data_IF_352694056115
#
_entry.id   IF_352694056115
#
_cell.length_a   1.000
_cell.length_b   1.000
_cell.length_c   1.000
_cell.angle_alpha   90.00
_cell.angle_beta   90.00
_cell.angle_gamma   90.00
#
_symmetry.space_group_name_H-M   'P 1'
#
loop_
_entity.id
_entity.type
_entity.pdbx_description
1 polymer ?
#
# COMPACT_ATOMS: atom_id res chain seq x y z
N UNK A 1 6.28 5.61 -21.04
CA UNK A 1 5.11 6.11 -21.02
C UNK A 1 5.78 7.53 -19.97
N UNK A 2 4.97 8.57 -19.65
CA UNK A 2 5.04 9.88 -18.74
C UNK A 2 3.51 9.88 -18.38
N UNK A 3 3.80 10.21 -16.97
CA UNK A 3 2.43 10.90 -16.16
C UNK A 3 2.12 12.03 -16.37
N UNK A 4 1.00 12.72 -17.07
CA UNK A 4 0.94 14.20 -17.02
C UNK A 4 0.74 14.79 -15.52
N UNK A 5 0.93 16.10 -15.83
CA UNK A 5 0.44 17.01 -14.35
C UNK A 5 -0.78 16.61 -13.94
N UNK A 6 -1.94 16.67 -14.43
CA UNK A 6 -3.10 16.08 -14.02
C UNK A 6 -3.01 14.58 -13.42
N UNK A 7 -2.44 13.33 -14.11
CA UNK A 7 -2.48 12.46 -13.34
C UNK A 7 -1.80 11.85 -11.92
N UNK A 8 -0.73 12.75 -12.05
CA UNK A 8 0.33 13.05 -10.94
C UNK A 8 -0.08 13.40 -9.67
N UNK A 9 -1.26 14.65 -9.88
CA UNK A 9 -2.28 15.64 -9.05
C UNK A 9 -3.19 14.72 -8.15
N UNK A 10 -4.05 13.82 -9.16
CA UNK A 10 -4.91 13.14 -8.98
C UNK A 10 -4.19 12.10 -8.11
N UNK A 11 -2.88 11.17 -8.20
CA UNK A 11 -2.37 9.77 -7.83
C UNK A 11 -1.85 10.60 -6.30
N UNK A 12 -1.16 11.70 -6.43
CA UNK A 12 -0.70 12.59 -5.10
C UNK A 12 -2.11 13.10 -4.58
N UNK A 13 -3.20 13.14 -4.40
CA UNK A 13 -3.87 13.36 -3.95
C UNK A 13 -4.98 12.90 -3.25
N UNK A 14 -5.08 11.23 -4.31
CA UNK A 14 -5.37 10.16 -3.41
C UNK A 14 -4.45 9.60 -2.30
N UNK A 15 -3.41 9.68 -2.52
CA UNK A 15 -2.46 9.41 -1.55
C UNK A 15 -2.49 9.98 -0.30
N UNK A 16 -2.41 11.57 -0.26
CA UNK A 16 -2.40 11.94 0.63
C UNK A 16 -3.82 11.84 1.84
N UNK A 17 -5.12 11.38 1.25
CA UNK A 17 -6.48 11.40 1.94
C UNK A 17 -6.44 10.03 2.41
N UNK A 18 -5.14 9.08 1.92
CA UNK A 18 -5.49 7.36 2.51
C UNK A 18 -5.00 7.72 4.25
N UNK A 19 -3.94 8.83 4.33
CA UNK A 19 -3.53 8.27 6.19
C UNK A 19 -4.85 8.73 7.10
N UNK A 20 -5.98 9.80 6.25
CA UNK A 20 -6.73 9.84 7.08
C UNK A 20 -7.61 8.70 7.28
N UNK A 21 -8.13 7.76 6.34
CA UNK A 21 -8.68 6.77 6.05
C UNK A 21 -7.99 6.01 7.06
N UNK A 22 -7.40 5.52 6.97
CA UNK A 22 -6.45 4.43 7.99
C UNK A 22 -6.90 4.73 9.13
N UNK A 23 -6.48 5.93 9.74
CA UNK A 23 -7.13 6.69 10.92
C UNK A 23 -8.33 6.71 11.02
N UNK A 24 -9.52 6.92 10.58
CA UNK A 24 -10.70 6.39 10.44
C UNK A 24 -10.98 5.26 11.09
N UNK A 25 -10.54 3.67 10.44
CA UNK A 25 -10.18 2.98 10.50
C UNK A 25 -10.12 1.74 11.30
N UNK A 26 -9.71 2.67 12.08
CA UNK A 26 -8.54 2.04 13.47
C UNK A 26 -9.10 2.99 14.91
N UNK A 27 -9.91 3.53 14.33
CA UNK A 27 -11.06 4.71 15.65
C UNK A 27 -9.74 5.63 16.05
N UNK A 28 -8.61 6.06 15.37
CA UNK A 28 -7.41 6.85 15.90
C UNK A 28 -6.04 6.09 15.76
N UNK A 29 -6.22 4.87 15.85
CA UNK A 29 -4.91 4.16 16.42
C UNK A 29 -3.80 3.68 15.34
N UNK A 30 -4.05 4.57 14.58
CA UNK A 30 -3.31 4.23 13.57
C UNK A 30 -3.13 6.19 12.95
N UNK A 31 -2.00 6.94 13.05
CA UNK A 31 -1.21 7.58 12.82
C UNK A 31 -0.06 7.46 11.32
N UNK A 32 -0.40 7.95 10.33
CA UNK A 32 0.31 7.89 9.00
C UNK A 32 0.93 9.60 8.69
N UNK A 33 2.51 9.87 8.70
CA UNK A 33 3.19 10.78 8.47
C UNK A 33 3.86 10.12 6.95
N UNK A 34 3.16 11.38 6.28
CA UNK A 34 3.91 11.58 4.63
C UNK A 34 4.81 11.67 4.06
N UNK A 35 5.67 11.92 3.11
CA UNK A 35 6.83 11.85 2.42
C UNK A 35 6.49 11.78 0.87
N UNK A 36 6.02 12.96 0.43
CA UNK A 36 6.03 12.76 -1.47
C UNK A 36 7.87 13.42 -1.83
N UNK A 37 8.03 12.51 -2.61
CA UNK A 37 8.92 13.10 -3.43
C UNK A 37 8.71 12.66 -5.33
N UNK A 38 9.28 13.60 -6.02
CA UNK A 38 8.88 13.44 -7.26
C UNK A 38 10.50 13.23 -7.98
N UNK A 39 10.74 12.28 -8.53
CA UNK A 39 11.65 11.85 -9.42
C UNK A 39 11.42 12.35 -10.71
N UNK A 40 12.53 12.64 -11.65
CA UNK A 40 13.04 12.83 -12.63
C UNK A 40 13.60 12.03 -13.29
N UNK A 41 14.23 11.02 -12.77
CA UNK A 41 14.98 9.91 -13.61
C UNK A 41 13.67 8.87 -14.15
N UNK A 42 13.56 9.16 -15.34
CA UNK A 42 13.12 7.60 -15.93
C UNK A 42 13.43 6.51 -15.19
N UNK A 43 12.18 5.29 -15.01
CA UNK A 43 12.05 4.53 -14.74
C UNK A 43 12.73 3.57 -15.86
N UNK A 44 14.08 3.24 -15.83
CA UNK A 44 14.47 2.61 -17.46
C UNK A 44 14.15 0.82 -17.53
N UNK A 45 13.92 0.52 -16.38
CA UNK A 45 13.93 -1.21 -16.51
C UNK A 45 12.51 -1.14 -15.23
N UNK A 46 11.95 -2.91 -16.14
CA UNK A 46 10.62 -3.16 -15.07
C UNK A 46 11.13 -4.86 -14.71
N UNK A 47 10.51 -5.28 -13.71
CA UNK A 47 11.15 -6.51 -13.04
C UNK A 47 9.98 -7.38 -13.52
N UNK A 48 10.08 -8.49 -14.48
CA UNK A 48 9.25 -9.83 -14.43
C UNK A 48 8.71 -9.90 -13.00
N UNK A 49 7.32 -10.33 -13.24
CA UNK A 49 6.92 -10.55 -12.08
C UNK A 49 6.55 -12.29 -12.24
N UNK A 50 7.30 -12.76 -10.98
CA UNK A 50 7.87 -14.56 -10.65
C UNK A 50 6.40 -15.40 -10.83
N UNK A 51 5.29 -14.69 -10.16
CA UNK A 51 3.91 -15.41 -9.80
C UNK A 51 3.18 -15.29 -11.46
N UNK A 52 3.17 -14.15 -12.31
CA UNK A 52 2.76 -13.91 -13.56
C UNK A 52 3.54 -13.98 -14.68
N UNK A 53 3.94 -14.97 -15.31
CA UNK A 53 4.91 -14.99 -16.47
C UNK A 53 4.11 -13.64 -17.39
N UNK A 54 4.78 -13.05 -17.89
CA UNK A 54 4.35 -11.72 -18.71
C UNK A 54 3.73 -10.34 -18.28
N UNK A 55 4.02 -10.38 -16.92
CA UNK A 55 3.73 -9.15 -16.44
C UNK A 55 5.17 -8.70 -15.60
N UNK A 56 4.95 -7.03 -15.64
CA UNK A 56 6.09 -6.50 -15.16
C UNK A 56 5.47 -5.29 -14.06
N UNK A 57 6.48 -5.01 -13.18
CA UNK A 57 6.38 -4.03 -11.93
C UNK A 57 7.58 -3.48 -11.96
N UNK A 58 7.19 -1.93 -11.32
CA UNK A 58 8.81 -1.38 -10.63
C UNK A 58 8.87 -1.81 -9.47
N UNK A 59 9.70 -3.12 -8.84
CA UNK A 59 10.35 -3.78 -7.89
C UNK A 59 11.48 -2.37 -7.28
N UNK A 60 11.86 -2.82 -5.67
CA UNK A 60 12.81 -2.02 -5.26
C UNK A 60 14.33 -2.38 -5.76
N UNK A 61 14.44 -2.60 -7.27
CA UNK A 61 15.97 -2.74 -7.77
C UNK A 61 15.49 -2.29 -8.76
N UNK A 62 14.53 -1.47 -9.68
CA UNK A 62 14.42 -1.01 -10.56
C UNK A 62 14.52 0.93 -9.96
N UNK A 63 13.83 0.84 -8.56
CA UNK A 63 13.96 2.18 -7.64
C UNK A 63 14.83 2.30 -6.98
N UNK A 64 16.31 1.33 -7.04
CA UNK A 64 16.94 0.98 -6.00
C UNK A 64 18.42 2.73 -5.65
N UNK A 65 18.01 3.62 -6.86
CA UNK A 65 18.73 5.04 -6.45
C UNK A 65 17.54 5.75 -5.72
N UNK A 66 16.97 5.69 -6.12
CA UNK A 66 15.99 6.24 -5.31
C UNK A 66 15.65 5.98 -3.65
N UNK A 67 15.54 4.94 -3.65
CA UNK A 67 15.11 3.89 -2.23
C UNK A 67 16.41 4.68 -1.73
N UNK A 68 18.05 3.76 -2.08
CA UNK A 68 19.16 4.24 -0.97
C UNK A 68 18.98 5.65 -0.99
N UNK A 69 18.62 6.87 -1.43
CA UNK A 69 18.93 8.48 -1.33
C UNK A 69 17.69 9.03 -0.65
N UNK A 70 16.31 8.53 -0.47
CA UNK A 70 14.87 8.87 0.16
C UNK A 70 14.60 8.24 1.24
N UNK A 71 14.84 7.24 1.24
CA UNK A 71 14.44 5.86 1.77
C UNK A 71 15.30 4.96 2.53
N UNK A 72 16.33 5.26 2.69
CA UNK A 72 17.51 5.03 3.49
C UNK A 72 16.63 3.19 4.63
N UNK A 73 17.30 2.30 4.70
CA UNK A 73 16.88 1.89 5.81
C UNK A 73 16.90 2.06 7.09
N UNK A 74 15.19 2.11 7.98
CA UNK A 74 14.97 2.53 8.86
C UNK A 74 14.16 3.94 8.88
N UNK A 75 14.34 4.43 7.72
CA UNK A 75 13.63 5.98 7.26
C UNK A 75 12.56 6.08 7.37
N UNK A 76 11.84 5.40 6.95
CA UNK A 76 9.98 4.79 6.41
C UNK A 76 9.52 3.36 6.74
N UNK A 77 8.75 3.22 7.03
CA UNK A 77 8.23 2.05 7.69
C UNK A 77 7.78 1.18 5.98
N UNK A 78 7.00 2.30 5.29
CA UNK A 78 6.54 1.91 3.96
C UNK A 78 7.13 2.73 3.20
N UNK A 79 6.90 1.60 1.55
CA UNK A 79 7.36 2.46 0.58
C UNK A 79 6.19 2.60 -0.50
N UNK A 80 6.02 3.74 -1.42
CA UNK A 80 5.05 3.61 -2.43
C UNK A 80 5.81 4.04 -3.41
N UNK A 81 5.88 3.57 -4.81
CA UNK A 81 6.22 3.61 -5.92
C UNK A 81 4.98 3.96 -6.72
N UNK A 82 4.65 5.56 -7.72
CA UNK A 82 3.55 6.16 -7.97
C UNK A 82 4.21 5.76 -9.74
N UNK A 83 3.58 5.36 -10.81
CA UNK A 83 4.49 5.26 -11.56
C UNK A 83 3.63 4.97 -13.24
N UNK A 84 3.93 5.04 -14.43
CA UNK A 84 3.11 5.23 -15.66
C UNK A 84 2.71 3.80 -16.14
N UNK A 85 2.07 3.28 -15.49
CA UNK A 85 2.02 1.99 -16.41
C UNK A 85 1.21 2.01 -17.67
N UNK A 86 0.62 3.16 -17.86
CA UNK A 86 -0.75 3.17 -18.82
C UNK A 86 -0.01 4.73 -19.60
N UNK A 87 -0.27 4.66 -20.76
CA UNK A 87 -0.08 5.46 -21.59
C UNK A 87 -1.54 6.17 -22.57
N UNK A 88 -2.43 7.25 -21.90
CA UNK A 88 -3.57 7.35 -22.24
C UNK A 88 -3.84 7.90 -24.03
N UNK A 89 -2.56 8.83 -24.11
CA UNK A 89 -2.89 9.29 -25.42
C UNK A 89 -2.27 8.28 -26.47
N UNK A 90 -1.54 7.49 -26.41
CA UNK A 90 -1.30 6.45 -26.68
C UNK A 90 -1.64 5.15 -27.18
N UNK A 91 -2.98 5.06 -26.12
CA UNK A 91 -4.06 3.91 -25.68
C UNK A 91 -2.66 2.39 -25.50
N UNK A 92 -1.77 2.73 -24.94
CA UNK A 92 -0.62 1.88 -24.32
C UNK A 92 -0.70 1.24 -23.02
N UNK A 93 -0.52 0.28 -22.70
CA UNK A 93 -0.16 -0.24 -21.28
C UNK A 93 0.81 -1.07 -21.22
N UNK A 94 1.52 -0.81 -20.08
CA UNK A 94 2.67 -1.91 -19.79
C UNK A 94 1.86 -3.40 -19.37
N UNK A 95 2.08 -4.23 -19.60
CA UNK A 95 1.14 -5.72 -19.03
C UNK A 95 1.92 -6.04 -17.36
N UNK A 96 0.66 -5.69 -16.50
CA UNK A 96 1.47 -5.75 -14.97
C UNK A 96 0.25 -6.36 -14.32
N UNK A 97 0.26 -6.66 -13.36
CA UNK A 97 -0.48 -7.77 -12.48
C UNK A 97 -1.83 -7.31 -12.00
N UNK A 98 -1.94 -6.09 -12.11
CA UNK A 98 -2.73 -4.85 -11.35
C UNK A 98 -2.75 -3.76 -11.15
N UNK A 99 -3.72 -3.10 -11.22
CA UNK A 99 -3.58 -1.33 -10.19
C UNK A 99 -2.26 -1.28 -9.43
N UNK A 100 -2.15 -1.76 -8.17
CA UNK A 100 -1.26 -2.11 -7.62
C UNK A 100 -0.87 -3.22 -7.25
N UNK A 101 0.67 -3.53 -6.42
CA UNK A 101 1.04 -4.87 -5.92
C UNK A 101 1.67 -4.08 -4.95
N UNK A 102 1.78 -4.82 -3.46
CA UNK A 102 2.32 -4.41 -2.20
C UNK A 102 2.78 -5.92 -1.86
N UNK A 103 3.46 -5.75 -0.77
CA UNK A 103 4.93 -6.61 -0.33
C UNK A 103 5.01 -6.71 1.15
N UNK A 104 5.01 -7.39 1.70
CA UNK A 104 5.98 -7.36 3.09
C UNK A 104 7.48 -6.55 3.34
N UNK A 105 7.91 -5.90 4.53
CA UNK A 105 8.91 -5.54 4.13
C UNK A 105 10.29 -6.83 4.40
N UNK A 106 11.58 -6.43 3.57
CA UNK A 106 12.09 -6.63 3.40
C UNK A 106 13.44 -6.72 3.18
N UNK A 107 14.99 -6.64 3.46
CA UNK A 107 16.07 -6.26 2.80
C UNK A 107 15.85 -5.66 1.46
N UNK A 108 15.25 -6.36 0.66
CA UNK A 108 15.43 -6.05 -0.91
C UNK A 108 14.23 -4.36 -0.94
N UNK A 109 13.86 -4.11 -0.20
CA UNK A 109 12.98 -2.88 0.16
C UNK A 109 13.16 -1.74 1.16
N UNK A 110 14.79 -2.04 2.10
CA UNK A 110 15.14 -1.68 2.70
C UNK A 110 14.35 -2.05 4.12
N UNK A 111 14.30 -3.05 4.16
CA UNK A 111 13.60 -4.01 5.57
C UNK A 111 11.92 -2.45 6.12
N UNK A 112 11.29 -1.95 4.99
CA UNK A 112 10.01 -0.85 4.66
C UNK A 112 9.25 -2.16 3.88
N UNK A 113 7.71 -1.99 4.23
CA UNK A 113 6.92 -2.40 3.18
C UNK A 113 6.88 -2.15 1.67
N UNK A 114 6.90 -2.23 0.80
CA UNK A 114 6.86 -1.88 -0.58
C UNK A 114 5.21 -1.94 -1.19
N UNK A 115 4.96 -1.15 -1.86
CA UNK A 115 3.86 -1.30 -2.88
C UNK A 115 4.26 -0.38 -3.76
N UNK A 116 3.38 -0.64 -5.05
CA UNK A 116 3.74 0.26 -6.22
C UNK A 116 2.16 0.32 -6.48
N UNK A 117 1.63 1.69 -7.24
CA UNK A 117 0.53 1.80 -7.85
C UNK A 117 0.76 2.80 -9.27
N UNK A 118 -0.06 2.13 -9.96
CA UNK A 118 -0.29 3.24 -11.31
C UNK A 118 -1.32 3.65 -11.91
N UNK A 119 -0.61 4.76 -12.87
CA UNK A 119 -1.71 5.63 -13.33
C UNK A 119 -2.86 5.03 -13.48
N UNK A 120 -4.45 5.74 -13.24
CA UNK A 120 -5.57 5.63 -13.87
C UNK A 120 -6.00 6.59 -14.13
N UNK A 121 -7.62 6.46 -15.04
CA UNK A 121 -8.55 7.62 -15.15
C UNK A 121 -8.83 8.13 -14.14
N UNK A 122 -9.30 9.33 -14.32
CA UNK A 122 -9.63 9.95 -12.66
C UNK A 122 -10.71 9.33 -12.03
N UNK A 123 -11.83 9.07 -12.67
CA UNK A 123 -12.80 8.35 -12.20
C UNK A 123 -12.34 7.10 -10.94
N UNK A 124 -11.04 6.31 -11.17
CA UNK A 124 -10.72 5.55 -10.54
C UNK A 124 -10.19 5.55 -9.07
N UNK A 125 -10.10 7.32 -8.84
CA UNK A 125 -8.84 7.41 -7.92
C UNK A 125 -9.81 8.10 -6.85
N UNK A 126 -10.83 8.42 -7.73
CA UNK A 126 -12.33 9.29 -6.69
C UNK A 126 -13.42 7.88 -6.49
N UNK A 127 -13.02 6.76 -6.82
CA UNK A 127 -14.10 5.64 -6.85
C UNK A 127 -13.89 4.39 -5.79
N UNK A 128 -14.48 4.02 -4.83
CA UNK A 128 -15.71 4.74 -4.32
C UNK A 128 -14.80 5.89 -3.00
N UNK A 129 -14.34 5.63 -2.68
CA UNK A 129 -13.32 6.69 -1.60
C UNK A 129 -12.11 6.71 -1.94
N UNK A 130 -11.69 7.98 -1.81
CA UNK A 130 -10.20 8.55 -2.26
C UNK A 130 -9.40 7.95 -1.14
N UNK A 131 -8.17 7.43 -1.10
CA UNK A 131 -7.40 6.82 -0.57
C UNK A 131 -7.27 5.13 -0.67
N UNK A 132 -8.30 4.46 -1.04
CA UNK A 132 -8.81 3.24 -0.75
C UNK A 132 -7.50 2.44 -1.49
N UNK A 133 -7.33 2.49 -2.76
CA UNK A 133 -6.20 2.08 -3.58
C UNK A 133 -4.68 2.07 -2.67
N UNK A 134 -4.36 3.13 -1.54
CA UNK A 134 -2.90 3.02 -1.03
C UNK A 134 -3.37 2.07 -0.25
N UNK A 135 -4.23 2.41 1.12
CA UNK A 135 -4.78 1.95 1.88
C UNK A 135 -4.76 0.17 1.57
N UNK A 136 -5.34 -0.36 0.99
CA UNK A 136 -5.08 -1.39 0.24
C UNK A 136 -3.44 -2.17 -0.16
N UNK A 137 -2.40 -1.15 -1.07
CA UNK A 137 -1.56 -1.51 -1.15
C UNK A 137 -0.65 -1.65 0.06
N UNK A 138 -0.96 -0.80 1.20
CA UNK A 138 -0.09 -0.79 2.45
C UNK A 138 -0.85 -1.97 3.49
N UNK A 139 -1.91 -2.27 2.75
CA UNK A 139 -2.21 -3.18 3.90
C UNK A 139 -1.56 -5.07 3.71
N UNK A 140 -1.02 -4.89 2.37
CA UNK A 140 -0.50 -6.17 2.16
C UNK A 140 0.79 -6.17 3.02
N UNK A 141 1.81 -5.01 3.08
CA UNK A 141 2.85 -4.71 3.76
C UNK A 141 2.42 -5.20 4.98
N UNK A 142 1.31 -4.45 5.78
CA UNK A 142 0.89 -4.56 7.13
C UNK A 142 0.17 -6.15 7.47
N UNK A 143 -0.41 -6.44 6.57
CA UNK A 143 -0.98 -7.79 7.28
C UNK A 143 0.29 -8.90 6.79
N UNK A 144 1.17 -8.57 6.47
CA UNK A 144 2.39 -9.43 6.57
C UNK A 144 3.61 -9.28 7.48
N UNK A 145 3.50 -7.73 8.02
CA UNK A 145 4.52 -7.77 9.36
C UNK A 145 3.39 -8.02 9.83
N UNK A 146 2.57 -8.21 10.78
CA UNK A 146 1.85 -8.62 12.63
C UNK A 146 1.78 -10.09 11.73
N UNK A 147 1.38 -10.70 10.97
CA UNK A 147 1.55 -12.04 10.75
C UNK A 147 2.73 -12.53 11.16
N UNK A 148 4.06 -11.82 10.80
CA UNK A 148 5.33 -12.39 11.56
C UNK A 148 5.54 -12.34 12.77
N UNK A 149 4.46 -11.35 13.38
CA UNK A 149 4.41 -11.27 15.00
C UNK A 149 3.48 -12.19 15.59
N UNK A 150 2.81 -12.91 14.59
CA UNK A 150 1.61 -13.77 15.48
C UNK A 150 0.42 -13.45 15.66
N UNK A 151 -0.01 -12.22 15.02
CA UNK A 151 -1.13 -11.87 14.58
C UNK A 151 -2.10 -13.10 13.62
N UNK A 152 -2.90 -13.23 14.01
CA UNK A 152 -3.86 -14.22 13.04
C UNK A 152 -4.57 -13.29 11.66
N UNK A 153 -4.15 -13.96 10.52
CA UNK A 153 -4.49 -13.16 9.47
C UNK A 153 -5.84 -14.07 9.18
N UNK A 154 -6.43 -13.36 8.71
CA UNK A 154 -7.83 -13.77 7.41
C UNK A 154 -6.77 -14.50 6.23
N UNK A 155 -7.91 -15.56 5.54
CA UNK A 155 -7.32 -16.22 4.58
C UNK A 155 -7.48 -14.74 3.04
N UNK A 156 -6.42 -14.67 2.41
CA UNK A 156 -6.11 -13.41 1.45
C UNK A 156 -6.07 -12.32 2.02
N UNK A 157 -5.74 -12.10 3.54
CA UNK A 157 -5.30 -10.72 3.91
C UNK A 157 -6.03 -9.71 3.17
N UNK A 158 -5.53 -8.60 2.48
CA UNK A 158 -5.73 -7.49 2.16
C UNK A 158 -6.62 -7.74 1.14
N UNK A 159 -6.55 -9.03 0.32
CA UNK A 159 -7.52 -9.44 -0.87
C UNK A 159 -8.42 -10.08 -0.62
N UNK A 160 -8.76 -10.81 0.44
CA UNK A 160 -9.82 -11.60 1.31
C UNK A 160 -11.21 -11.01 1.44
N UNK A 161 -11.82 -9.87 1.36
CA UNK A 161 -12.87 -9.68 1.14
C UNK A 161 -14.14 -10.56 1.07
N UNK A 162 -14.26 -10.89 0.06
CA UNK A 162 -15.12 -11.48 -0.67
C UNK A 162 -15.20 -13.13 -0.36
N UNK A 163 -13.93 -13.63 0.14
CA UNK A 163 -13.86 -14.93 0.75
C UNK A 163 -14.24 -15.08 2.32
N UNK A 164 -14.71 -13.59 3.01
CA UNK A 164 -15.36 -13.63 4.08
C UNK A 164 -16.91 -13.12 4.21
N UNK A 165 -17.24 -12.93 3.11
CA UNK A 165 -18.55 -12.58 2.78
C UNK A 165 -18.50 -11.20 2.96
N UNK A 166 -18.02 -10.69 2.47
CA UNK A 166 -17.91 -8.66 2.32
C UNK A 166 -18.32 -8.80 0.80
N UNK A 167 -19.06 -7.49 0.89
CA UNK A 167 -19.89 -6.91 -0.59
C UNK A 167 -19.45 -5.85 -0.57
N UNK A 168 -18.78 -5.32 -1.76
CA UNK A 168 -18.00 -4.07 -1.91
C UNK A 168 -19.31 -3.04 -1.61
N UNK A 169 -19.58 -2.22 -1.36
CA UNK A 169 -20.19 -0.90 -1.08
C UNK A 169 -20.40 0.48 -2.47
N UNK A 170 -21.09 0.69 -2.84
CA UNK A 170 -21.24 1.63 -3.64
C UNK A 170 -21.07 2.85 -3.37
N UNK A 171 -20.88 3.17 -1.49
CA UNK A 171 -20.29 4.08 -1.13
C UNK A 171 -18.73 4.37 -0.68
N UNK A 172 -18.85 3.05 -0.21
CA UNK A 172 -17.35 2.82 1.05
C UNK A 172 -16.60 1.88 0.29
N UNK A 173 -17.14 1.22 -0.72
CA UNK A 173 -15.62 0.56 -1.41
C UNK A 173 -15.87 -0.99 -0.30
N UNK A 174 -14.50 -1.55 -0.38
CA UNK A 174 -14.41 -2.01 0.64
C UNK A 174 -13.96 -1.84 2.14
N UNK A 175 -14.20 -0.58 2.09
CA UNK A 175 -13.74 -0.05 3.58
C UNK A 175 -14.68 -0.73 5.04
N UNK A 176 -15.53 -1.40 4.59
CA UNK A 176 -16.57 -2.08 5.64
C UNK A 176 -15.51 -3.38 6.08
N UNK A 177 -14.53 -3.98 4.90
CA UNK A 177 -13.93 -4.88 5.50
C UNK A 177 -12.73 -4.59 5.58
N UNK A 178 -12.27 -3.45 5.13
CA UNK A 178 -10.80 -3.26 5.57
C UNK A 178 -10.89 -2.53 7.23
N UNK A 179 -11.71 -2.00 7.47
CA UNK A 179 -12.56 -1.65 8.81
C UNK A 179 -12.03 -2.46 9.79
N UNK A 180 -12.94 -3.95 9.48
CA UNK A 180 -13.08 -5.67 10.42
C UNK A 180 -11.23 -5.86 10.66
N UNK A 181 -10.93 -6.28 9.47
CA UNK A 181 -9.53 -6.86 9.20
C UNK A 181 -8.77 -5.94 9.84
N UNK A 182 -8.42 -4.03 10.12
CA UNK A 182 -7.62 -3.40 10.73
C UNK A 182 -7.89 -2.82 11.98
N UNK A 183 -9.61 -3.93 12.44
CA UNK A 183 -10.03 -4.19 14.23
C UNK A 183 -9.79 -5.44 14.69
N UNK A 184 -9.30 -6.25 13.82
CA UNK A 184 -9.27 -7.61 14.03
C UNK A 184 -10.49 -8.19 14.45
N UNK A 185 -11.46 -8.28 13.55
CA UNK A 185 -12.97 -8.30 13.24
C UNK A 185 -13.67 -9.03 12.36
N UNK A 186 -12.28 -9.81 11.36
CA UNK A 186 -12.80 -10.42 10.25
C UNK A 186 -13.19 -11.65 10.98
N UNK A 187 -14.27 -12.69 10.44
CA UNK A 187 -14.98 -14.04 11.24
C UNK A 187 -14.25 -14.82 10.00
N UNK A 188 -13.67 -15.50 10.54
CA UNK A 188 -13.46 -16.94 10.02
C UNK A 188 -13.19 -18.23 11.02
N UNK A 189 -14.31 -19.17 10.20
CA UNK A 189 -14.63 -20.16 10.87
C UNK A 189 -14.60 -19.96 11.74
N UNK A 190 -15.25 -19.23 12.74
CA UNK A 190 -15.96 -18.39 13.99
C UNK A 190 -15.27 -18.24 14.92
N UNK A 191 -13.79 -17.68 13.91
CA UNK A 191 -13.03 -16.95 14.95
C UNK A 191 -12.78 -15.53 14.12
N UNK A 192 -12.50 -14.43 15.15
CA UNK A 192 -12.06 -13.33 14.56
C UNK A 192 -10.80 -12.97 14.41
N UNK A 193 -10.30 -12.60 12.94
CA UNK A 193 -9.05 -12.37 12.56
C UNK A 193 -8.78 -10.96 12.15
N UNK A 194 -7.61 -10.59 12.15
CA UNK A 194 -6.94 -9.12 11.42
C UNK A 194 -5.96 -8.61 13.21
N UNK A 195 -6.23 -7.99 12.36
CA UNK A 195 -5.03 -6.45 13.36
C UNK A 195 -6.02 -5.75 14.35
N UNK A 196 -5.91 -6.91 15.25
CA UNK A 196 -6.42 -5.82 16.67
C UNK A 196 -6.08 -4.56 17.21
N UNK A 197 -7.26 -3.22 17.47
CA UNK A 197 -6.81 -2.48 18.10
C UNK A 197 -5.91 -2.42 19.36
N UNK A 198 -5.42 -3.11 20.01
CA UNK A 198 -4.18 -3.62 21.22
C UNK A 198 -2.81 -3.82 20.11
N UNK A 199 -3.33 -4.74 19.32
CA UNK A 199 -1.63 -5.03 18.24
C UNK A 199 -1.25 -2.99 17.92
N UNK A 200 -2.01 -3.05 17.55
CA UNK A 200 -1.16 -1.32 16.27
C UNK A 200 -0.26 -0.60 17.88
N UNK A 201 -0.88 -0.94 19.17
CA UNK A 201 -0.25 0.04 20.51
C UNK A 201 0.73 -1.13 20.60
N UNK A 202 0.76 -2.18 20.63
CA UNK A 202 1.61 -3.35 21.45
C UNK A 202 2.79 -3.15 20.46
N UNK A 203 2.64 -3.37 18.90
CA UNK A 203 3.52 -3.61 18.05
C UNK A 203 4.03 -2.49 16.82
N UNK A 204 3.82 -1.14 17.52
CA UNK A 204 4.06 -0.17 16.49
C UNK A 204 5.11 -0.76 15.34
N UNK A 205 5.20 0.04 14.13
CA UNK A 205 6.06 -0.42 13.19
C UNK A 205 7.30 0.19 13.91
N UNK A 206 8.46 -1.06 14.00
CA UNK A 206 9.89 -0.34 14.64
C UNK A 206 10.45 1.04 14.04
N UNK A 207 9.87 1.69 14.79
CA UNK A 207 10.33 3.06 14.33
C UNK A 207 11.58 3.24 14.43
N UNK A 208 12.52 3.46 13.44
CA UNK A 208 14.05 4.01 13.10
C UNK A 208 14.52 4.08 14.19
N UNK A 209 15.24 3.12 14.62
CA UNK A 209 16.01 3.34 15.79
C UNK A 209 17.33 4.42 15.35
N UNK A 210 17.23 5.34 16.34
CA UNK A 210 17.83 6.92 15.38
C UNK A 210 16.86 8.19 16.21
N UNK A 211 17.05 7.98 17.62
CA UNK A 211 16.71 9.15 18.16
C UNK A 211 16.17 8.72 19.48
N UNK A 212 16.62 8.94 20.69
CA UNK A 212 16.57 8.99 21.50
C UNK A 212 15.67 10.36 22.25
N UNK A 213 14.74 10.39 22.90
CA UNK A 213 13.83 11.48 22.93
C UNK A 213 14.87 12.72 23.82
N UNK A 214 14.90 13.66 23.21
CA UNK A 214 15.58 14.84 24.34
C UNK A 214 14.92 14.64 25.43
N UNK A 215 15.99 14.31 26.77
CA UNK A 215 15.33 14.87 28.07
C UNK A 215 15.27 16.32 28.42
#
# INVERSE_FOLDING_TARGET
>A
HRLTEAEREQGVQSFTDFPALASELTDGSVEIETIVRFIDRPLGTLTLDAERPRTFWPSPDDCREELNQFAPAGRCDSLFVYWPQHDFAAETAIPSRGWGLGMGASAWSNDATYATVANAPRAAWEMPRSGEVWLHEWLHGVCAQYSRRGVPMPDGDADGAERHGYVRSAETGWCDYYCDLMKGCVLEAGQRKGIPLTAWNALPFERAAGRARPV
#
